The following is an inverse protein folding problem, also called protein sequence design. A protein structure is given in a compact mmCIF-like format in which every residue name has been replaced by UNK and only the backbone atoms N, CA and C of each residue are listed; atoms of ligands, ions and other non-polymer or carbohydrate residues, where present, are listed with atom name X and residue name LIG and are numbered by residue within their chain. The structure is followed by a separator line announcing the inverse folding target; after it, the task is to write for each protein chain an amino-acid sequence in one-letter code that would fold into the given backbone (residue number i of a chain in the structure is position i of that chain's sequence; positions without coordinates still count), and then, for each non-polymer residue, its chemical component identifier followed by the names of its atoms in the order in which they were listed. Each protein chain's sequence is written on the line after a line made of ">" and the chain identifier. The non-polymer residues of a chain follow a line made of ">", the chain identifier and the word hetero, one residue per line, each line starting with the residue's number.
data_IF_477931264966
#
_entry.id   IF_477931264966
#
_cell.length_a   1.000
_cell.length_b   1.000
_cell.length_c   1.000
_cell.angle_alpha   90.00
_cell.angle_beta   90.00
_cell.angle_gamma   90.00
#
_symmetry.space_group_name_H-M   'P 1'
#
loop_
_entity.id
_entity.type
_entity.pdbx_description
1 polymer ?
#
# COMPACT_ATOMS: atom_id res chain seq x y z
N UNK A 1 0.66 -9.03 10.09
CA UNK A 1 0.71 -9.86 11.93
C UNK A 1 -0.39 -9.17 12.42
N UNK A 2 -0.42 -8.13 12.97
CA UNK A 2 -0.99 -7.44 14.26
C UNK A 2 -2.35 -7.65 13.43
N UNK A 3 -3.07 -6.79 12.14
CA UNK A 3 -3.90 -6.34 11.33
C UNK A 3 -4.87 -8.40 11.54
N UNK A 4 -3.87 -9.04 11.08
CA UNK A 4 -4.92 -10.30 11.63
C UNK A 4 -5.19 -10.74 12.67
N UNK A 5 -4.31 -10.95 13.77
CA UNK A 5 -5.22 -10.52 15.38
C UNK A 5 -6.30 -9.78 15.43
N UNK A 6 -6.37 -9.00 15.18
CA UNK A 6 -7.38 -7.95 15.96
C UNK A 6 -8.39 -6.95 14.99
N UNK A 7 -8.51 -7.71 13.87
CA UNK A 7 -9.53 -7.19 12.76
C UNK A 7 -10.89 -7.64 13.25
N UNK A 8 -11.01 -8.73 12.84
CA UNK A 8 -12.03 -9.75 13.23
C UNK A 8 -12.76 -9.41 14.78
N UNK A 9 -12.08 -9.86 16.03
CA UNK A 9 -12.63 -9.25 17.11
C UNK A 9 -13.12 -7.67 17.36
N UNK A 10 -12.04 -6.83 16.61
CA UNK A 10 -12.62 -5.31 16.89
C UNK A 10 -13.67 -5.06 15.80
N UNK A 11 -13.91 -5.78 15.15
CA UNK A 11 -15.34 -5.79 13.70
C UNK A 11 -16.58 -6.10 15.00
N UNK A 12 -16.02 -7.10 15.19
CA UNK A 12 -17.90 -7.60 15.88
C UNK A 12 -17.81 -6.94 17.09
N UNK A 13 -17.13 -6.56 17.82
CA UNK A 13 -17.42 -5.74 18.80
C UNK A 13 -17.66 -4.49 18.80
N UNK A 14 -18.31 -4.09 17.46
CA UNK A 14 -18.82 -2.62 16.85
C UNK A 14 -17.22 -1.90 16.85
N UNK A 15 -16.14 -2.02 16.94
CA UNK A 15 -15.01 -1.02 16.76
C UNK A 15 -14.81 -0.81 15.15
N UNK A 16 -14.60 -0.01 14.58
CA UNK A 16 -14.61 0.30 13.74
C UNK A 16 -12.81 0.75 13.53
N UNK A 17 -11.79 0.54 12.43
CA UNK A 17 -10.34 0.49 12.55
C UNK A 17 -9.83 1.67 11.59
N UNK A 18 -8.55 2.15 11.92
CA UNK A 18 -7.74 3.01 10.94
C UNK A 18 -6.36 2.45 11.24
N UNK A 19 -5.88 1.85 9.76
CA UNK A 19 -4.69 1.32 9.71
C UNK A 19 -3.78 1.75 8.97
N UNK A 20 -2.21 1.65 9.20
CA UNK A 20 -1.36 1.58 7.81
C UNK A 20 -0.74 -0.23 7.66
N UNK A 21 -0.74 -1.12 9.02
CA UNK A 21 -0.28 -2.36 8.92
C UNK A 21 -1.25 -3.24 8.01
N UNK A 22 -1.17 -3.11 6.41
CA UNK A 22 -2.19 -3.87 5.76
C UNK A 22 -1.75 -4.87 5.13
N UNK A 23 -0.49 -5.30 5.21
CA UNK A 23 0.15 -6.38 4.60
C UNK A 23 -0.45 -7.58 4.30
N UNK A 24 -1.28 -7.88 5.60
CA UNK A 24 -2.65 -9.20 5.69
C UNK A 24 -3.63 -8.82 4.82
N UNK A 25 -3.84 -7.82 4.54
CA UNK A 25 -4.84 -7.65 3.67
C UNK A 25 -4.83 -7.96 1.77
N UNK A 26 -3.47 -8.44 1.45
CA UNK A 26 -2.85 -9.16 0.21
C UNK A 26 -3.63 -10.94 0.05
N UNK A 27 -3.73 -11.27 1.30
CA UNK A 27 -4.43 -12.60 1.18
C UNK A 27 -5.89 -12.14 1.10
N UNK A 28 -6.54 -12.83 -0.25
CA UNK A 28 -8.00 -12.46 -0.58
C UNK A 28 -8.75 -13.00 0.30
N UNK A 29 -8.33 -13.86 1.05
CA UNK A 29 -9.56 -14.61 1.76
C UNK A 29 -10.09 -13.84 3.39
N UNK A 30 -8.34 -13.41 3.86
CA UNK A 30 -8.62 -12.58 4.75
C UNK A 30 -9.77 -11.15 4.33
N UNK A 31 -8.79 -10.78 3.74
CA UNK A 31 -9.73 -9.28 2.97
C UNK A 31 -11.42 -9.25 2.83
N UNK A 32 -11.64 -10.56 2.54
CA UNK A 32 -13.22 -11.18 2.51
C UNK A 32 -13.72 -11.20 3.82
N UNK A 33 -13.38 -11.70 4.49
CA UNK A 33 -13.75 -12.02 5.98
C UNK A 33 -13.32 -10.72 6.65
N UNK A 34 -12.56 -9.86 6.72
CA UNK A 34 -12.64 -8.58 7.16
C UNK A 34 -14.04 -7.75 7.15
N UNK A 35 -14.46 -7.57 5.35
CA UNK A 35 -15.40 -6.74 4.77
C UNK A 35 -16.34 -7.65 4.76
N UNK A 36 -16.99 -9.04 4.76
CA UNK A 36 -17.98 -9.63 5.62
C UNK A 36 -18.31 -9.22 6.82
N UNK A 37 -17.29 -9.69 7.88
CA UNK A 37 -17.25 -9.22 9.24
C UNK A 37 -17.90 -7.37 9.68
N UNK A 38 -16.76 -6.60 9.18
CA UNK A 38 -17.42 -5.23 8.99
C UNK A 38 -18.41 -4.62 8.71
N UNK A 39 -19.12 -5.40 7.27
CA UNK A 39 -20.85 -4.90 7.13
C UNK A 39 -21.87 -5.38 7.62
N UNK A 40 -21.17 -6.88 8.57
CA UNK A 40 -22.50 -7.35 9.14
C UNK A 40 -22.46 -7.02 10.49
N UNK A 41 -20.92 -5.91 11.06
CA UNK A 41 -21.57 -5.43 12.26
C UNK A 41 -21.66 -3.42 12.35
N UNK A 42 -21.96 -3.37 10.90
CA UNK A 42 -22.18 -1.74 10.71
C UNK A 42 -20.54 -1.23 10.92
N UNK A 43 -19.02 -1.43 10.33
CA UNK A 43 -17.93 -1.49 11.26
C UNK A 43 -17.22 -0.93 10.02
N UNK A 44 -16.22 -0.13 10.19
CA UNK A 44 -15.61 0.03 8.81
C UNK A 44 -13.67 -0.37 9.21
N UNK A 45 -13.14 -0.72 8.15
CA UNK A 45 -11.71 -0.78 8.26
C UNK A 45 -11.20 0.74 7.00
N UNK A 46 -10.62 1.72 7.55
CA UNK A 46 -10.18 2.31 6.94
C UNK A 46 -8.60 2.36 6.44
N UNK A 47 -7.90 2.38 6.01
CA UNK A 47 -6.88 2.30 5.17
C UNK A 47 -6.19 3.77 4.82
N UNK A 48 -5.42 4.08 5.87
CA UNK A 48 -4.70 5.41 5.65
C UNK A 48 -3.73 5.56 4.77
N UNK A 49 -3.57 6.22 3.84
CA UNK A 49 -2.90 6.18 2.39
C UNK A 49 -1.14 5.81 2.57
N UNK A 50 -0.84 6.21 4.10
CA UNK A 50 0.92 6.08 4.28
C UNK A 50 1.96 6.96 3.34
N UNK A 51 2.60 6.29 2.86
CA UNK A 51 3.66 6.96 2.06
C UNK A 51 3.53 7.08 0.46
N UNK A 52 1.83 7.61 0.07
CA UNK A 52 1.49 7.29 -1.17
C UNK A 52 0.36 8.24 -1.38
N UNK A 53 -0.82 8.21 -2.26
CA UNK A 53 -2.09 8.77 -2.20
C UNK A 53 -2.91 8.33 -3.55
N UNK A 54 -4.23 9.06 -3.67
CA UNK A 54 -4.56 9.02 -5.06
C UNK A 54 -5.70 7.63 -5.10
N UNK A 55 -6.17 7.36 -3.79
CA UNK A 55 -6.78 6.15 -4.10
C UNK A 55 -7.82 6.34 -4.20
N UNK A 56 -8.94 7.63 -4.42
CA UNK A 56 -9.86 8.04 -5.28
C UNK A 56 -9.61 7.68 -6.36
N UNK A 57 -8.45 7.96 -7.28
CA UNK A 57 -8.52 7.98 -8.64
C UNK A 57 -7.82 6.54 -8.69
N UNK A 58 -6.76 6.25 -8.41
CA UNK A 58 -6.56 4.50 -8.87
C UNK A 58 -8.30 3.82 -8.65
N UNK A 59 -8.61 3.74 -8.01
CA UNK A 59 -10.28 2.90 -7.33
C UNK A 59 -11.52 3.29 -8.40
N UNK A 60 -11.16 4.92 -9.08
CA UNK A 60 -12.15 5.66 -10.05
C UNK A 60 -11.83 4.81 -11.38
N UNK A 61 -11.11 4.97 -11.82
CA UNK A 61 -9.79 3.98 -12.93
C UNK A 61 -9.88 2.32 -13.32
N UNK A 62 -10.20 2.21 -12.32
CA UNK A 62 -10.08 0.38 -11.99
C UNK A 62 -11.76 0.38 -12.13
N UNK A 63 -12.51 1.63 -11.82
CA UNK A 63 -14.42 0.75 -11.46
C UNK A 63 -14.51 1.16 -13.58
N UNK A 64 -13.77 2.05 -14.04
CA UNK A 64 -13.66 1.99 -15.17
C UNK A 64 -14.02 0.50 -16.25
N UNK A 65 -13.50 0.03 -15.69
CA UNK A 65 -12.94 -1.37 -16.56
C UNK A 65 -12.18 -1.45 -17.10
N UNK A 66 -11.26 -3.04 -17.26
CA UNK A 66 -10.39 -3.07 -18.47
C UNK A 66 -8.58 -2.28 -17.89
N UNK A 67 -8.28 -1.87 -16.87
CA UNK A 67 -7.48 -1.13 -15.89
C UNK A 67 -6.28 -2.31 -15.80
N UNK A 68 -5.17 -1.62 -15.77
CA UNK A 68 -4.11 -2.56 -15.61
C UNK A 68 -3.09 -1.18 -14.57
N UNK A 69 -2.27 -1.65 -13.77
CA UNK A 69 -1.30 -0.51 -12.93
C UNK A 69 -0.17 -1.48 -12.76
N UNK A 70 0.83 -0.65 -12.28
CA UNK A 70 2.09 -0.92 -11.71
C UNK A 70 2.57 0.12 -10.53
N UNK A 71 3.11 -0.63 -9.43
CA UNK A 71 3.64 -0.01 -8.58
C UNK A 71 5.55 -0.07 -8.68
N UNK A 72 6.30 1.09 -8.38
CA UNK A 72 7.23 1.56 -8.29
C UNK A 72 7.83 1.98 -6.94
N UNK A 73 8.55 1.66 -6.66
CA UNK A 73 9.47 1.61 -5.14
C UNK A 73 10.70 1.92 -5.30
N UNK A 74 11.50 3.48 -5.27
CA UNK A 74 12.80 3.29 -4.85
C UNK A 74 13.10 4.12 -3.44
N UNK A 75 14.40 3.18 -3.29
CA UNK A 75 14.58 3.63 -2.23
C UNK A 75 16.30 3.01 -2.01
N UNK A 76 17.32 4.27 -0.65
CA UNK A 76 18.57 3.83 -0.77
C UNK A 76 18.75 2.27 -0.08
N UNK A 77 20.10 1.74 -0.63
CA UNK A 77 20.61 0.22 0.06
C UNK A 77 20.44 -0.21 1.52
N UNK A 78 20.73 0.97 2.46
CA UNK A 78 20.33 0.86 3.80
C UNK A 78 18.69 0.62 4.42
N UNK A 79 17.83 1.12 3.52
CA UNK A 79 16.35 0.90 3.58
C UNK A 79 16.28 -0.65 3.39
N UNK A 80 17.03 -1.36 2.78
CA UNK A 80 17.12 -3.00 2.60
C UNK A 80 17.41 -3.65 3.27
N UNK A 81 18.77 -3.20 4.08
CA UNK A 81 19.05 -4.17 5.09
C UNK A 81 18.80 -4.92 6.21
N UNK A 82 19.06 -6.19 6.25
CA UNK A 82 18.06 -7.14 7.26
C UNK A 82 16.69 -7.94 6.14
N UNK A 83 16.93 -7.42 4.96
CA UNK A 83 15.85 -8.17 3.82
C UNK A 83 17.08 -9.65 3.17
N UNK A 84 16.07 -10.30 2.78
CA UNK A 84 17.20 -11.57 1.71
C UNK A 84 17.44 -11.16 0.53
N UNK A 85 17.32 -9.70 -0.09
CA UNK A 85 17.46 -9.31 -0.77
C UNK A 85 18.96 -8.27 -1.30
N UNK A 86 18.97 -8.04 0.01
CA UNK A 86 20.16 -6.84 0.48
C UNK A 86 21.81 -7.84 0.04
N UNK A 87 22.63 -6.93 -0.88
CA UNK A 87 23.39 -7.14 -1.05
C UNK A 87 24.67 -5.65 -0.99
N UNK A 88 26.21 -5.55 -0.76
CA UNK A 88 26.86 -4.74 -0.53
C UNK A 88 27.37 -4.04 -1.37
N UNK A 89 27.13 -4.78 -2.76
CA UNK A 89 27.22 -4.25 -3.94
C UNK A 89 26.20 -2.75 -4.08
N UNK A 90 24.95 -3.40 -3.42
CA UNK A 90 23.77 -2.08 -4.29
C UNK A 90 24.19 -0.79 -3.37
N UNK A 91 25.37 -0.57 -2.61
CA UNK A 91 26.21 0.29 -2.07
C UNK A 91 26.63 1.71 -2.94
N UNK A 92 27.04 0.39 -4.06
CA UNK A 92 28.06 1.44 -5.73
C UNK A 92 27.08 1.24 -6.59
N UNK A 93 26.62 0.19 -6.91
CA UNK A 93 25.37 -0.43 -7.79
C UNK A 93 24.01 -0.02 -7.84
N UNK A 94 23.44 0.32 -8.90
CA UNK A 94 21.50 0.48 -8.71
C UNK A 94 21.42 -0.56 -9.03
N UNK A 95 20.57 -1.14 -8.77
CA UNK A 95 19.85 -2.73 -8.73
C UNK A 95 18.23 -2.60 -8.59
N UNK A 96 17.73 -3.19 -9.63
CA UNK A 96 16.06 -3.81 -9.12
C UNK A 96 16.26 -4.79 -8.24
N UNK A 97 15.79 -4.66 -7.15
CA UNK A 97 16.00 -5.90 -6.03
C UNK A 97 14.67 -6.89 -6.31
N UNK A 98 13.89 -6.19 -6.76
CA UNK A 98 12.22 -7.08 -6.71
C UNK A 98 12.07 -6.66 -8.06
N UNK A 99 10.86 -7.75 -8.90
CA UNK A 99 9.78 -7.60 -9.54
C UNK A 99 8.82 -8.92 -9.61
N UNK A 100 7.66 -8.39 -9.44
CA UNK A 100 6.71 -9.15 -9.33
C UNK A 100 5.56 -8.97 -9.26
N UNK A 101 4.17 -9.05 -8.57
CA UNK A 101 3.07 -8.49 -8.16
C UNK A 101 3.16 -8.72 -6.68
N UNK A 102 1.83 -8.10 -6.11
CA UNK A 102 1.77 -7.63 -4.53
C UNK A 102 1.94 -8.20 -3.57
N UNK A 103 1.60 -9.82 -4.23
CA UNK A 103 1.03 -10.63 -3.03
C UNK A 103 2.93 -11.09 -3.05
N UNK A 104 3.87 -11.08 -3.78
CA UNK A 104 4.91 -11.59 -4.10
C UNK A 104 5.98 -11.11 -2.87
N UNK A 105 5.45 -9.48 -3.14
CA UNK A 105 6.08 -8.32 -3.15
C UNK A 105 6.17 -8.26 -1.10
N UNK A 106 4.65 -9.03 -0.51
CA UNK A 106 4.81 -8.33 0.58
C UNK A 106 5.16 -9.79 1.83
N UNK A 107 5.22 -10.83 0.49
CA UNK A 107 6.13 -12.55 1.16
C UNK A 107 7.51 -12.28 1.63
N UNK A 108 8.22 -11.24 0.41
CA UNK A 108 9.40 -11.16 1.22
C UNK A 108 9.82 -10.04 1.63
N UNK A 109 8.76 -8.81 1.31
CA UNK A 109 8.73 -7.62 2.36
C UNK A 109 8.06 -7.65 3.45
N UNK A 110 7.61 -8.10 4.28
CA UNK A 110 6.60 -8.37 5.21
C UNK A 110 6.39 -6.94 6.23
N UNK A 111 6.99 -5.87 6.08
CA UNK A 111 7.20 -5.00 6.88
C UNK A 111 7.24 -3.36 6.21
N UNK A 112 7.91 -3.46 4.55
CA UNK A 112 8.30 -2.66 4.34
C UNK A 112 7.82 -1.99 2.93
N UNK A 113 6.39 -2.72 2.60
CA UNK A 113 5.57 -2.82 0.99
C UNK A 113 3.97 -2.90 1.26
N UNK A 114 3.61 -2.38 2.68
CA UNK A 114 2.10 -1.78 3.16
C UNK A 114 1.43 -1.10 2.00
N UNK A 115 2.38 0.34 1.44
CA UNK A 115 1.91 0.81 0.62
C UNK A 115 1.44 0.52 -0.74
N UNK A 116 2.20 -0.84 -1.49
CA UNK A 116 1.76 -1.36 -2.32
C UNK A 116 0.50 -2.66 -2.36
N UNK A 117 0.72 -3.37 -0.87
CA UNK A 117 -0.98 -3.40 -0.74
C UNK A 117 -2.37 -2.75 -0.17
N UNK A 118 -1.98 -1.50 -0.05
CA UNK A 118 -2.85 -0.36 0.17
C UNK A 118 -3.35 0.37 -1.59
N UNK A 119 -2.43 0.18 -2.25
CA UNK A 119 -2.61 1.04 -4.02
C UNK A 119 -2.90 -0.15 -4.35
N UNK A 120 -2.84 -1.16 -4.65
CA UNK A 120 -3.20 -2.81 -5.06
C UNK A 120 -4.96 -3.01 -5.22
N UNK A 121 -4.69 -2.76 -3.41
CA UNK A 121 -6.61 -3.01 -2.91
C UNK A 121 -7.13 -2.19 -3.66
N UNK A 122 -7.08 -0.59 -3.52
CA UNK A 122 -7.50 0.19 -4.32
C UNK A 122 -7.50 0.49 -6.00
N UNK A 123 -6.86 -0.65 -6.47
CA UNK A 123 -7.02 -0.53 -7.88
C UNK A 123 -7.42 -2.21 -8.60
N UNK A 124 -6.20 -2.94 -9.09
CA UNK A 124 -6.77 -3.63 -9.89
C UNK A 124 -6.26 -5.42 -9.09
N UNK A 125 -6.04 -5.23 -7.73
CA UNK A 125 -5.73 -6.21 -6.77
C UNK A 125 -4.51 -6.64 -6.66
N UNK A 126 -4.12 -7.34 -5.76
CA UNK A 126 -2.33 -7.93 -4.84
C UNK A 126 -1.92 -8.42 -5.93
N UNK A 127 -2.74 -9.48 -7.06
CA UNK A 127 -2.45 -10.83 -7.74
C UNK A 127 -1.80 -10.15 -8.88
N UNK A 128 -2.40 -9.06 -9.19
CA UNK A 128 -2.75 -8.34 -10.70
C UNK A 128 -1.93 -6.80 -10.73
N UNK A 129 -1.43 -6.16 -9.65
CA UNK A 129 -0.53 -4.77 -9.55
C UNK A 129 1.20 -5.62 -9.95
N UNK A 130 1.69 -4.92 -10.75
CA UNK A 130 2.55 -5.07 -11.16
C UNK A 130 3.77 -4.48 -10.12
N UNK A 131 4.84 -5.06 -9.21
CA UNK A 131 5.57 -4.12 -8.49
C UNK A 131 7.25 -4.07 -8.87
N UNK A 132 7.66 -3.36 -9.18
CA UNK A 132 9.02 -3.10 -9.31
C UNK A 132 10.02 -2.42 -7.48
N UNK A 133 10.82 -3.05 -7.00
CA UNK A 133 11.62 -2.37 -6.07
C UNK A 133 12.97 -2.28 -6.46
N UNK A 134 13.50 -0.95 -6.50
CA UNK A 134 15.05 -0.51 -6.94
C UNK A 134 15.63 -0.34 -5.27
N UNK A 135 16.73 -0.65 -5.73
CA UNK A 135 18.37 0.32 -4.76
C UNK A 135 18.97 1.21 -5.93
N UNK A 136 18.88 2.13 -4.96
CA UNK A 136 20.06 3.04 -5.45
C UNK A 136 20.93 3.77 -4.91
N UNK A 137 22.22 3.66 -4.97
CA UNK A 137 23.45 3.94 -4.40
C UNK A 137 22.98 5.50 -3.84
N UNK A 138 22.96 5.67 -2.27
CA UNK A 138 23.12 7.39 -2.24
C UNK A 138 21.65 8.07 -1.90
N UNK A 139 20.56 7.78 -2.33
CA UNK A 139 19.11 7.71 -2.42
C UNK A 139 18.68 8.19 -0.78
N UNK A 140 17.99 8.90 -0.56
CA UNK A 140 17.87 9.46 0.76
C UNK A 140 16.16 9.30 0.66
N UNK A 141 15.45 8.75 1.62
CA UNK A 141 13.91 8.75 1.64
C UNK A 141 13.10 7.53 1.17
N UNK A 142 12.05 7.87 0.64
CA UNK A 142 11.29 6.81 -0.39
C UNK A 142 10.12 7.21 -1.64
N UNK A 143 10.70 6.83 -2.35
CA UNK A 143 9.94 7.59 -3.91
C UNK A 143 8.21 6.17 -4.11
N UNK A 144 7.53 6.31 -3.97
CA UNK A 144 6.31 5.66 -4.42
C UNK A 144 5.41 5.92 -5.34
N UNK A 145 5.34 5.32 -6.40
CA UNK A 145 4.95 5.43 -7.66
C UNK A 145 4.06 4.31 -8.12
N UNK A 146 2.95 5.02 -8.62
CA UNK A 146 1.69 4.17 -8.75
C UNK A 146 1.38 4.65 -9.93
N UNK A 147 0.98 3.91 -10.91
CA UNK A 147 0.33 4.08 -12.31
C UNK A 147 -0.48 3.44 -12.83
N UNK A 148 -2.19 3.52 -13.32
CA UNK A 148 -2.58 3.03 -13.42
C UNK A 148 -3.75 3.81 -14.82
N UNK A 149 -3.97 2.77 -15.79
CA UNK A 149 -4.21 2.95 -17.12
C UNK A 149 -5.30 1.94 -17.75
N UNK A 150 -6.53 2.56 -18.27
CA UNK A 150 -7.24 2.12 -19.05
C UNK A 150 -7.59 2.16 -20.23
N UNK A 151 -8.31 2.05 -21.29
CA UNK A 151 -8.65 2.82 -22.20
C UNK A 151 -9.20 4.43 -22.44
N UNK A 152 -8.94 4.76 -21.27
CA UNK A 152 -9.91 6.48 -21.48
C UNK A 152 -8.89 7.06 -20.60
N UNK A 153 -7.99 6.41 -19.16
CA UNK A 153 -7.49 7.43 -18.37
C UNK A 153 -6.22 6.77 -18.26
N UNK A 154 -5.00 7.85 -18.30
CA UNK A 154 -3.65 7.04 -17.31
C UNK A 154 -3.35 7.94 -16.49
N UNK A 155 -3.39 7.93 -15.07
CA UNK A 155 -3.42 8.28 -13.88
C UNK A 155 -2.24 7.95 -13.38
N UNK A 156 -1.15 8.71 -13.18
CA UNK A 156 0.20 8.48 -12.11
C UNK A 156 -0.01 9.42 -10.95
N UNK A 157 0.29 8.62 -9.59
CA UNK A 157 0.73 9.34 -8.66
C UNK A 157 1.91 9.32 -7.94
N UNK A 158 2.82 9.80 -7.73
CA UNK A 158 4.40 9.85 -7.72
C UNK A 158 4.52 10.58 -6.73
N UNK A 159 4.98 9.97 -5.42
CA UNK A 159 5.27 10.41 -3.58
C UNK A 159 6.36 10.14 -3.31
N UNK A 160 7.56 11.60 -3.48
CA UNK A 160 8.80 11.39 -3.01
C UNK A 160 8.35 11.83 -1.28
N UNK A 161 9.16 11.11 -0.55
CA UNK A 161 9.27 11.56 0.95
C UNK A 161 10.71 11.37 1.39
N UNK A 162 11.21 12.29 2.21
CA UNK A 162 12.47 11.93 2.69
C UNK A 162 12.50 11.58 3.60
N UNK A 163 11.34 11.03 4.67
CA UNK A 163 11.15 10.81 6.08
C UNK A 163 9.39 10.42 6.11
N UNK A 164 9.80 9.27 6.89
CA UNK A 164 8.88 8.32 6.96
C UNK A 164 7.40 8.82 7.71
N UNK A 165 7.18 10.42 8.13
CA UNK A 165 6.12 11.28 8.97
C UNK A 165 5.22 11.47 7.61
N UNK A 166 5.18 11.38 6.61
CA UNK A 166 3.91 11.27 5.60
C UNK A 166 3.00 10.26 6.19
N UNK A 167 3.17 8.74 6.40
CA UNK A 167 2.51 7.89 6.93
C UNK A 167 1.85 7.92 8.39
N UNK A 168 2.35 8.93 9.13
CA UNK A 168 1.92 9.65 10.57
C UNK A 168 0.82 10.60 10.53
N UNK A 169 1.17 11.06 9.28
CA UNK A 169 0.20 12.89 8.84
C UNK A 169 -1.12 11.99 8.12
N UNK A 170 -0.85 10.84 7.15
CA UNK A 170 -2.16 10.30 6.41
C UNK A 170 -2.78 9.82 7.59
N UNK A 171 -1.95 8.87 8.44
CA UNK A 171 -3.76 8.34 9.91
C UNK A 171 -4.37 9.95 10.52
N UNK A 172 -3.19 10.88 11.09
CA UNK A 172 -4.36 12.25 10.93
C UNK A 172 -5.35 12.87 10.20
N UNK A 173 -5.07 12.71 8.60
CA UNK A 173 -5.90 12.78 7.52
C UNK A 173 -6.65 12.37 7.50
N UNK A 174 -6.69 10.62 7.59
CA UNK A 174 -7.74 9.71 7.50
C UNK A 174 -8.74 10.00 9.37
N UNK A 175 -8.32 10.33 10.22
CA UNK A 175 -9.08 10.51 11.59
C UNK A 175 -9.97 11.68 11.36
N UNK A 176 -9.55 12.73 10.34
CA UNK A 176 -9.85 14.17 10.53
C UNK A 176 -11.54 13.70 9.31
N UNK A 177 -10.82 13.08 7.81
CA UNK A 177 -12.08 12.86 7.35
C UNK A 177 -13.39 12.02 7.90
N UNK A 178 -12.95 10.80 9.03
CA UNK A 178 -13.80 10.41 9.25
C UNK A 178 -15.06 11.45 10.45
N UNK A 179 -14.25 12.33 10.78
CA UNK A 179 -15.63 13.38 11.73
C UNK A 179 -15.34 14.42 11.03
N UNK A 180 -15.14 15.22 9.49
CA UNK A 180 -14.95 16.47 8.78
C UNK A 180 -16.71 16.33 8.02
N UNK A 181 -17.56 17.43 8.01
CA UNK A 181 -18.58 17.30 7.47
C UNK A 181 -18.47 17.47 5.73
N UNK A 182 -17.46 17.25 5.49
CA UNK A 182 -16.77 17.23 4.25
C UNK A 182 -15.75 16.39 3.98
N UNK A 183 -15.54 15.55 3.00
CA UNK A 183 -14.35 14.33 3.26
C UNK A 183 -14.00 14.95 1.75
N UNK A 184 -12.94 13.99 1.81
CA UNK A 184 -11.69 14.29 0.65
C UNK A 184 -10.85 12.83 0.30
#
# INVERSE_FOLDING_TARGET
>A
AALREFAIPALKNGTSIVTLSIGALADDSFYREVCETAKENGTRVYIASGATGGFDVLRTAALMGNATACFFNEKGPDALKGTPVYEETMQSEQKVVFTGNAVEAIRLFPTKVNVTVAASRASVGPEAMQVTIQSTPGFKGDTQKVEIRNDQVHAVVDVYSATAEIAGWSVVNTLLNIVSPVVF
#
